data_IF_208422864172
#
_entry.id   IF_208422864172
#
_cell.length_a   1.000
_cell.length_b   1.000
_cell.length_c   1.000
_cell.angle_alpha   90.00
_cell.angle_beta   90.00
_cell.angle_gamma   90.00
#
_symmetry.space_group_name_H-M   'P 1'
#
loop_
_entity.id
_entity.type
_entity.pdbx_description
1 polymer ?
#
# COMPACT_ATOMS: atom_id res chain seq x y z
N UNK A 1 -17.50 18.58 4.72
CA UNK A 1 -17.57 18.83 3.31
C UNK A 1 -16.50 17.61 2.87
N UNK A 2 -17.05 16.28 1.94
CA UNK A 2 -15.91 15.95 1.21
C UNK A 2 -15.50 16.29 0.41
N UNK A 3 -14.11 16.45 -0.26
CA UNK A 3 -13.42 17.06 -1.17
C UNK A 3 -13.52 16.55 -2.13
N UNK A 4 -14.30 16.55 -3.46
CA UNK A 4 -14.22 15.23 -4.98
C UNK A 4 -12.46 14.92 -4.67
N UNK A 5 -12.48 13.77 -4.63
CA UNK A 5 -11.04 13.26 -5.52
C UNK A 5 -11.33 12.63 -6.62
N UNK A 6 -10.33 12.90 -7.35
CA UNK A 6 -9.87 12.53 -9.08
C UNK A 6 -10.31 11.02 -8.84
N UNK A 7 -10.94 10.12 -9.50
CA UNK A 7 -10.86 8.96 -10.08
C UNK A 7 -9.63 8.69 -10.85
N UNK A 8 -9.44 7.48 -10.03
CA UNK A 8 -7.95 6.50 -10.78
C UNK A 8 -8.47 5.53 -12.01
N UNK A 9 -7.57 6.36 -13.20
CA UNK A 9 -7.52 5.37 -13.83
C UNK A 9 -6.68 4.45 -14.16
N UNK A 10 -7.25 3.26 -15.11
CA UNK A 10 -6.35 2.30 -15.24
C UNK A 10 -4.92 2.12 -15.05
N UNK A 11 -4.29 1.51 -14.27
CA UNK A 11 -2.34 1.74 -14.47
C UNK A 11 -1.98 2.95 -13.97
N UNK A 12 -2.62 3.39 -13.34
CA UNK A 12 -2.18 5.10 -12.92
C UNK A 12 -2.53 5.41 -11.62
N UNK A 13 -2.07 4.19 -10.45
CA UNK A 13 -1.96 4.81 -9.40
C UNK A 13 -0.64 5.74 -8.54
N UNK A 14 -0.71 6.43 -7.83
CA UNK A 14 0.07 7.26 -7.85
C UNK A 14 -0.05 7.48 -5.95
N UNK A 15 0.71 7.44 -5.09
CA UNK A 15 0.66 8.03 -4.05
C UNK A 15 0.87 9.27 -3.63
N UNK A 16 0.15 10.10 -3.08
CA UNK A 16 -0.05 11.91 -3.13
C UNK A 16 0.63 12.40 -1.22
N UNK A 17 2.06 11.93 -0.71
CA UNK A 17 2.31 11.73 0.51
C UNK A 17 2.43 13.70 0.93
N UNK A 18 2.51 14.37 -0.08
CA UNK A 18 2.41 15.66 0.00
C UNK A 18 1.38 16.42 -0.23
N UNK A 19 -0.02 15.93 -0.39
CA UNK A 19 -1.17 16.05 -0.75
C UNK A 19 -2.34 16.25 1.01
N UNK A 20 -1.98 17.19 1.31
CA UNK A 20 -2.71 17.44 2.95
C UNK A 20 -3.72 16.66 3.01
N UNK A 21 -4.71 16.55 1.91
CA UNK A 21 -6.58 16.13 1.78
C UNK A 21 -6.00 14.58 2.28
N UNK A 22 -5.11 14.03 1.38
CA UNK A 22 -4.63 12.85 1.05
C UNK A 22 -4.72 12.25 2.42
N UNK A 23 -3.31 12.54 2.70
CA UNK A 23 -2.68 12.31 3.79
C UNK A 23 -3.94 12.33 5.19
N UNK A 24 -4.33 13.23 5.50
CA UNK A 24 -5.45 13.82 6.65
C UNK A 24 -6.62 12.97 6.56
N UNK A 25 -7.14 12.26 5.07
CA UNK A 25 -8.08 11.07 4.95
C UNK A 25 -7.93 10.06 5.22
N UNK A 26 -6.58 9.81 4.73
CA UNK A 26 -5.42 8.30 4.60
C UNK A 26 -4.92 7.76 6.65
N UNK A 27 -4.86 9.11 7.08
CA UNK A 27 -4.51 8.75 8.32
C UNK A 27 -5.72 8.58 9.29
N UNK A 28 -6.89 9.00 9.22
CA UNK A 28 -8.08 8.59 9.91
C UNK A 28 -8.33 6.90 9.23
N UNK A 29 -8.76 6.47 8.22
CA UNK A 29 -8.43 5.68 7.69
C UNK A 29 -8.03 4.69 8.26
N UNK A 30 -6.89 4.65 8.38
CA UNK A 30 -5.62 3.82 8.85
C UNK A 30 -5.94 3.92 10.09
N UNK A 31 -6.12 4.74 10.87
CA UNK A 31 -6.43 4.16 12.58
C UNK A 31 -7.70 3.68 12.84
N UNK A 32 -8.93 3.69 11.45
CA UNK A 32 -10.33 2.86 11.79
C UNK A 32 -9.71 1.71 11.31
N UNK A 33 -9.20 1.68 10.39
CA UNK A 33 -9.23 0.03 9.75
C UNK A 33 -7.72 -0.75 10.00
N UNK A 34 -6.35 -0.65 9.96
CA UNK A 34 -5.38 -1.01 10.11
C UNK A 34 -4.46 -0.52 10.89
N UNK A 35 -4.72 0.20 12.21
CA UNK A 35 -3.73 0.36 13.16
C UNK A 35 -3.79 -0.95 14.19
N UNK A 36 -5.30 -1.34 13.99
CA UNK A 36 -5.26 -2.49 15.16
C UNK A 36 -4.38 -3.46 15.09
N UNK A 37 -4.18 -3.95 14.09
CA UNK A 37 -2.88 -4.92 13.31
C UNK A 37 -1.55 -4.44 13.20
N UNK A 38 -1.46 -3.08 12.04
CA UNK A 38 -0.44 -2.75 12.06
C UNK A 38 0.60 -1.48 13.15
N UNK A 39 -0.56 -1.13 13.92
CA UNK A 39 -0.16 -0.52 14.86
C UNK A 39 -0.11 1.13 14.41
N UNK A 40 -0.58 2.15 16.03
CA UNK A 40 -0.86 3.29 15.59
C UNK A 40 0.17 4.16 14.85
N UNK A 41 1.78 3.66 15.32
CA UNK A 41 2.69 4.13 15.02
C UNK A 41 3.08 3.46 13.95
N UNK A 42 2.51 2.52 12.88
CA UNK A 42 3.18 1.77 12.08
C UNK A 42 4.36 0.53 12.62
N UNK A 43 4.11 0.38 13.33
CA UNK A 43 5.11 -0.35 13.97
C UNK A 43 5.08 -2.07 13.94
N UNK A 44 3.69 -2.37 13.20
CA UNK A 44 3.46 -3.75 13.17
C UNK A 44 3.27 -4.84 14.55
N UNK A 45 3.02 -5.77 14.19
CA UNK A 45 3.07 -7.20 15.34
C UNK A 45 4.54 -7.53 15.59
N UNK A 46 4.79 -7.57 17.26
CA UNK A 46 5.84 -8.19 17.47
C UNK A 46 6.65 -9.41 16.86
N UNK A 47 7.54 -9.85 16.68
CA UNK A 47 7.75 -10.77 16.10
C UNK A 47 7.34 -11.40 14.37
N UNK A 48 6.77 -9.91 13.90
CA UNK A 48 5.97 -10.64 12.29
C UNK A 48 7.67 -10.81 11.38
N UNK A 49 8.80 -10.97 11.45
CA UNK A 49 9.31 -11.75 10.69
C UNK A 49 9.32 -12.86 10.95
N UNK A 50 9.41 -13.84 12.08
CA UNK A 50 9.13 -15.32 12.49
C UNK A 50 8.49 -16.14 12.61
N UNK A 51 7.33 -15.28 12.86
CA UNK A 51 6.35 -15.93 14.05
C UNK A 51 4.74 -16.45 13.03
N UNK A 52 4.79 -17.02 12.95
CA UNK A 52 3.29 -17.65 12.73
C UNK A 52 2.39 -18.18 13.26
N UNK A 53 1.11 -17.38 14.11
CA UNK A 53 -0.19 -17.57 15.04
C UNK A 53 -1.48 -18.19 14.48
N UNK A 54 -1.75 -19.27 14.63
CA UNK A 54 -2.66 -20.16 13.47
C UNK A 54 -2.49 -19.91 11.99
N UNK A 55 -1.40 -20.57 11.98
CA UNK A 55 -1.24 -20.12 10.59
C UNK A 55 -1.16 -19.39 9.77
N UNK A 56 -1.31 -17.91 10.34
CA UNK A 56 -1.14 -16.90 9.67
C UNK A 56 0.10 -15.99 10.07
N UNK A 57 0.24 -15.57 9.15
CA UNK A 57 1.99 -14.87 9.39
C UNK A 57 1.11 -12.89 9.85
N UNK A 58 2.14 -12.60 10.68
CA UNK A 58 1.77 -11.35 11.85
C UNK A 58 1.52 -10.28 10.78
N UNK A 59 1.22 -9.20 11.17
CA UNK A 59 0.82 -7.90 10.38
C UNK A 59 2.27 -6.76 10.49
N UNK A 60 3.31 -7.08 9.28
CA UNK A 60 4.43 -6.21 9.55
C UNK A 60 4.02 -4.61 9.81
N UNK A 61 5.38 -4.07 9.77
CA UNK A 61 5.45 -2.70 9.81
C UNK A 61 5.14 -2.13 8.60
N UNK A 62 4.89 -0.79 8.46
CA UNK A 62 4.23 0.22 7.82
C UNK A 62 5.64 1.22 7.79
N UNK A 63 6.45 1.60 8.49
CA UNK A 63 7.26 2.14 8.75
C UNK A 63 8.75 1.63 7.89
N UNK A 64 9.80 2.35 8.22
CA UNK A 64 11.26 2.31 7.28
C UNK A 64 11.81 0.91 7.43
N UNK A 65 11.40 -0.12 8.71
CA UNK A 65 11.68 -1.22 9.24
C UNK A 65 11.02 -2.09 8.66
N UNK A 66 9.91 -1.76 8.32
CA UNK A 66 9.33 -2.84 7.24
C UNK A 66 9.35 -3.22 5.89
N UNK A 67 8.65 -3.65 4.68
CA UNK A 67 9.23 -3.77 3.41
C UNK A 67 8.25 -3.25 2.48
N UNK A 68 7.20 -1.85 3.14
CA UNK A 68 6.48 -1.67 2.38
C UNK A 68 6.79 -1.03 1.50
N UNK A 69 7.90 -0.09 1.81
CA UNK A 69 8.81 1.42 0.49
C UNK A 69 9.82 0.69 -0.31
N UNK A 70 9.76 -1.28 -0.34
CA UNK A 70 10.43 -2.03 -1.33
C UNK A 70 9.45 -2.36 -2.76
N UNK A 71 8.05 -2.07 -1.98
CA UNK A 71 6.92 -1.70 -3.51
C UNK A 71 6.49 -1.09 -4.44
N UNK A 72 6.52 -1.01 -5.76
CA UNK A 72 5.48 0.41 -6.07
C UNK A 72 4.40 0.46 -5.71
N UNK A 73 3.86 1.37 -6.24
CA UNK A 73 2.27 2.13 -6.01
C UNK A 73 1.40 0.94 -5.89
N UNK A 74 1.36 0.83 -7.08
CA UNK A 74 0.70 -0.26 -7.77
C UNK A 74 0.71 -1.86 -7.31
N UNK A 75 1.11 -2.43 -6.72
CA UNK A 75 1.89 -3.11 -6.08
C UNK A 75 0.54 -3.23 -4.81
N UNK A 76 1.79 -1.88 -3.96
CA UNK A 76 0.39 -1.99 -2.51
C UNK A 76 -1.26 -1.73 -2.61
N UNK A 77 -0.98 -1.31 -4.33
CA UNK A 77 -2.64 -0.93 -4.26
C UNK A 77 -3.41 -2.19 -4.41
N UNK A 78 -2.61 -2.96 -5.53
CA UNK A 78 -3.58 -4.57 -5.34
C UNK A 78 -3.57 -5.29 -4.21
N UNK A 79 -2.08 -5.05 -3.76
CA UNK A 79 -2.90 -5.90 -2.49
C UNK A 79 -3.29 -5.78 -1.26
N UNK A 80 -3.74 -4.36 -0.78
CA UNK A 80 -4.62 -3.62 -0.14
C UNK A 80 -6.14 -4.12 -0.69
N UNK A 81 -6.29 -3.91 -1.91
CA UNK A 81 -7.95 -4.11 -2.77
C UNK A 81 -8.05 -5.83 -2.90
N UNK A 82 -7.23 -6.31 -3.42
CA UNK A 82 -7.66 -7.84 -4.21
C UNK A 82 -7.40 -8.74 -3.23
N UNK A 83 -6.05 -8.52 -2.07
CA UNK A 83 -5.44 -9.20 -1.29
C UNK A 83 -4.30 -10.19 -1.31
N UNK A 84 -3.93 -10.95 -0.63
CA UNK A 84 -2.23 -11.47 -0.68
C UNK A 84 -2.70 -13.02 -1.45
N UNK A 85 -3.91 -13.23 -1.22
CA UNK A 85 -4.11 -14.54 -1.72
C UNK A 85 -3.90 -14.54 -3.67
N UNK A 86 -4.78 -13.65 -4.01
CA UNK A 86 -5.33 -13.52 -5.24
C UNK A 86 -3.73 -12.42 -6.02
N UNK A 87 -2.93 -12.32 -5.48
CA UNK A 87 -1.85 -11.13 -6.32
C UNK A 87 -0.98 -11.93 -6.14
N UNK A 88 -0.19 -12.13 -4.86
CA UNK A 88 1.06 -13.05 -4.93
C UNK A 88 0.99 -14.72 -5.03
N UNK A 89 0.09 -15.58 -3.88
CA UNK A 89 -0.44 -17.07 -4.36
C UNK A 89 -1.51 -17.14 -3.04
N UNK A 90 -1.85 -17.75 -3.40
CA UNK A 90 -2.84 -18.86 -2.41
C UNK A 90 -2.41 -19.39 -1.01
N UNK A 91 -1.20 -19.40 -1.22
CA UNK A 91 -0.19 -20.21 0.14
C UNK A 91 -0.07 -18.98 0.94
N UNK A 92 -0.22 -18.03 0.66
CA UNK A 92 0.38 -16.87 1.14
C UNK A 92 -1.21 -16.66 2.40
N UNK A 93 -0.63 -16.91 3.48
CA UNK A 93 -1.58 -16.87 4.42
C UNK A 93 -1.60 -15.56 5.15
N UNK A 94 -2.90 -15.08 5.56
CA UNK A 94 -2.51 -13.52 6.19
C UNK A 94 -3.91 -13.42 6.85
N UNK A 95 -4.23 -13.09 7.64
CA UNK A 95 -5.59 -12.54 8.21
C UNK A 95 -6.26 -10.83 8.21
N UNK A 96 -5.48 -10.35 7.07
CA UNK A 96 -5.52 -9.25 6.67
C UNK A 96 -6.83 -9.12 5.73
N UNK A 97 -7.59 -8.00 5.89
CA UNK A 97 -9.11 -8.12 5.03
C UNK A 97 -8.67 -8.02 3.54
N UNK A 98 -9.77 -8.11 2.78
CA UNK A 98 -9.34 -7.55 1.55
C UNK A 98 -10.65 -6.49 1.54
N UNK A 99 -10.03 -4.82 0.77
CA UNK A 99 -10.78 -4.35 1.22
C UNK A 99 -11.45 -3.44 0.03
N UNK A 100 -11.83 -4.69 -1.08
CA UNK A 100 -12.24 -3.90 -2.33
C UNK A 100 -14.27 -3.36 -2.22
N UNK A 101 -14.22 -3.97 -1.06
CA UNK A 101 -15.90 -4.04 -0.95
C UNK A 101 -16.06 -2.84 0.49
N UNK A 102 -14.96 -2.52 0.85
CA UNK A 102 -14.74 -2.08 2.58
C UNK A 102 -14.37 -0.19 1.83
N UNK A 103 -13.35 -0.16 1.00
CA UNK A 103 -12.92 1.34 0.87
C UNK A 103 -12.72 1.27 -0.52
N UNK A 104 -12.69 2.82 -0.92
CA UNK A 104 -13.24 2.91 -2.47
C UNK A 104 -11.51 3.29 -2.73
N UNK A 105 -11.61 3.18 -3.91
CA UNK A 105 -9.86 3.17 -4.67
C UNK A 105 -9.09 4.07 -4.36
N UNK A 106 -10.11 5.74 -4.64
CA UNK A 106 -9.67 6.92 -3.72
C UNK A 106 -8.96 6.61 -2.43
N UNK A 107 -9.94 6.08 -1.47
CA UNK A 107 -9.46 5.78 -0.08
C UNK A 107 -8.36 5.06 0.12
N UNK A 108 -8.21 4.37 -0.57
CA UNK A 108 -6.88 3.05 -0.69
C UNK A 108 -5.66 4.04 -0.93
N UNK A 109 -5.30 4.64 -1.86
CA UNK A 109 -4.55 5.76 -2.31
C UNK A 109 -4.43 6.50 -1.28
N UNK A 110 -5.43 7.39 -0.82
CA UNK A 110 -5.31 8.48 0.69
C UNK A 110 -4.32 7.58 1.64
N UNK A 111 -5.14 6.22 2.18
CA UNK A 111 -4.29 5.16 3.43
C UNK A 111 -2.62 5.47 3.09
N UNK A 112 -2.42 4.38 1.76
CA UNK A 112 -1.01 4.34 1.42
C UNK A 112 -0.05 5.22 1.28
N UNK A 113 -0.93 7.08 1.02
CA UNK A 113 -0.40 8.55 0.79
C UNK A 113 -0.07 8.56 2.28
N UNK A 114 -0.98 8.25 3.22
CA UNK A 114 -0.43 8.61 4.68
C UNK A 114 0.80 7.54 5.15
N UNK A 115 0.53 6.99 4.65
CA UNK A 115 2.08 5.94 4.96
C UNK A 115 3.29 6.21 4.97
N UNK A 116 2.91 6.41 3.21
CA UNK A 116 4.36 6.59 2.71
C UNK A 116 4.76 8.63 3.34
N UNK A 117 3.74 9.03 3.98
CA UNK A 117 4.29 10.45 4.42
C UNK A 117 4.70 10.66 5.65
N UNK A 118 4.55 9.02 6.24
CA UNK A 118 5.67 9.17 8.04
C UNK A 118 7.13 8.72 7.78
N UNK A 119 7.45 8.21 6.34
CA UNK A 119 8.79 7.94 6.09
C UNK A 119 10.23 8.80 5.90
N UNK A 120 10.90 8.63 6.01
CA UNK A 120 11.87 9.70 5.98
C UNK A 120 12.10 9.76 4.68
N UNK A 121 12.99 11.68 4.02
CA UNK A 121 12.78 11.83 2.72
C UNK A 121 13.79 10.69 2.47
N UNK A 122 15.15 10.15 2.07
CA UNK A 122 15.89 8.93 1.45
C UNK A 122 14.55 7.38 1.59
N UNK A 123 14.68 7.25 2.17
CA UNK A 123 13.44 6.30 2.16
C UNK A 123 12.47 6.48 1.18
N UNK A 124 11.39 7.58 0.91
CA UNK A 124 10.35 8.21 -0.02
C UNK A 124 11.42 7.97 -1.68
N UNK A 125 12.65 8.78 -1.82
CA UNK A 125 13.04 8.27 -2.13
C UNK A 125 13.52 7.76 -3.90
N UNK A 126 13.77 6.23 -2.50
CA UNK A 126 13.72 4.81 -2.94
C UNK A 126 12.97 4.36 -3.80
N UNK A 127 11.71 4.53 -2.85
CA UNK A 127 10.51 4.05 -3.35
C UNK A 127 9.96 5.14 -4.57
N UNK A 128 10.43 6.20 -4.48
CA UNK A 128 10.06 7.10 -6.01
C UNK A 128 10.56 6.35 -7.02
N UNK A 129 11.97 6.00 -6.75
CA UNK A 129 12.96 5.29 -7.88
C UNK A 129 12.19 4.31 -8.48
N UNK A 130 11.69 3.06 -7.64
CA UNK A 130 10.78 2.06 -7.62
C UNK A 130 9.64 2.64 -8.38
N UNK A 131 9.12 3.48 -8.59
CA UNK A 131 7.82 3.18 -9.09
C UNK A 131 8.38 3.97 -10.43
N UNK A 132 9.09 4.78 -10.91
CA UNK A 132 9.97 4.79 -11.60
C UNK A 132 9.82 3.44 -12.60
N UNK A 133 10.99 3.03 -12.43
CA UNK A 133 11.41 1.93 -12.68
C UNK A 133 10.34 0.64 -13.05
N UNK A 134 9.51 0.56 -12.14
CA UNK A 134 7.92 0.27 -12.48
C UNK A 134 6.91 0.22 -13.64
N UNK A 135 7.24 1.51 -14.03
CA UNK A 135 6.34 2.49 -14.88
C UNK A 135 7.03 2.01 -16.37
N UNK A 136 8.15 2.75 -16.37
CA UNK A 136 9.34 2.06 -17.30
C UNK A 136 9.01 0.75 -17.77
N UNK A 137 9.26 0.08 -16.92
CA UNK A 137 9.05 -1.82 -17.32
C UNK A 137 7.37 -1.78 -17.74
N UNK A 138 6.31 -1.34 -17.47
CA UNK A 138 5.40 -1.65 -17.82
C UNK A 138 5.27 -1.22 -19.22
N UNK A 139 5.27 0.19 -19.16
CA UNK A 139 5.71 0.69 -20.51
C UNK A 139 6.32 0.22 -21.71
N UNK A 140 7.67 -0.31 -21.43
CA UNK A 140 8.37 -1.42 -22.23
C UNK A 140 7.46 -2.96 -22.92
N UNK A 141 6.74 -3.58 -21.97
CA UNK A 141 5.94 -4.61 -22.09
C UNK A 141 5.03 -4.54 -22.70
N UNK A 142 4.06 -2.99 -22.89
CA UNK A 142 3.09 -2.93 -23.24
C UNK A 142 3.23 -2.51 -24.65
N UNK A 143 4.70 -1.84 -25.13
CA UNK A 143 5.14 -2.12 -26.86
C UNK A 143 5.48 -2.62 -26.89
N UNK A 144 5.98 -3.97 -26.18
CA UNK A 144 6.17 -5.46 -27.45
C UNK A 144 4.60 -6.09 -27.70
N UNK A 145 3.55 -6.02 -26.34
CA UNK A 145 2.42 -6.63 -26.56
C UNK A 145 1.38 -6.10 -27.59
N UNK A 146 1.91 -4.81 -28.17
CA UNK A 146 1.33 -3.99 -29.28
C UNK A 146 1.95 -3.93 -30.77
N UNK A 147 2.64 -5.26 -30.96
CA UNK A 147 3.24 -4.82 -32.04
C UNK A 147 2.85 -6.32 -33.06
#
# INVERSE_FOLDING_TARGET
LAVPMPSIANNLVELRPDDPVYVKLGQKIFMDQCASCHGVNLEGQDGWRDKIVDGMRLAPPHDKSGHTWHHPDALLFKLTKYGFAAIISSDYKVSMPIYDDVLKDEEIVATLSYIKSTWPDDVRQIQDKINADYKLNNAMENSKSGS
#
